data_IF_320458696621
#
_entry.id   IF_320458696621
#
_cell.length_a   1.000
_cell.length_b   1.000
_cell.length_c   1.000
_cell.angle_alpha   90.00
_cell.angle_beta   90.00
_cell.angle_gamma   90.00
#
_symmetry.space_group_name_H-M   'P 1'
#
loop_
_entity.id
_entity.type
_entity.pdbx_description
1 polymer ?
#
# COMPACT_ATOMS: atom_id res chain seq x y z
N UNK A 1 -22.95 -0.28 3.70
CA UNK A 1 -22.05 0.46 2.62
C UNK A 1 -21.15 -0.39 2.32
N UNK A 2 -20.12 -1.42 1.28
CA UNK A 2 -19.28 -2.02 1.41
C UNK A 2 -18.53 -1.60 0.60
N UNK A 3 -17.08 -1.41 1.38
CA UNK A 3 -15.89 -0.38 1.63
C UNK A 3 -14.45 -0.82 1.37
N UNK A 4 -14.04 -0.63 0.35
CA UNK A 4 -12.17 -1.00 0.21
C UNK A 4 -11.28 -0.08 -0.16
N UNK A 5 -10.86 0.29 1.03
CA UNK A 5 -9.77 1.47 1.49
C UNK A 5 -8.20 1.02 0.79
N UNK A 6 -7.85 0.16 0.80
CA UNK A 6 -6.70 -0.68 0.27
C UNK A 6 -6.52 -1.57 -0.76
N UNK A 7 -6.32 -1.24 -1.81
CA UNK A 7 -6.02 -2.13 -3.17
C UNK A 7 -4.90 -1.33 -3.96
N UNK A 8 -4.54 -2.72 -5.19
CA UNK A 8 -3.17 -2.16 -6.07
C UNK A 8 -3.44 -2.73 -7.12
N UNK A 9 -2.98 -1.71 -8.55
CA UNK A 9 -2.87 -1.68 -9.61
C UNK A 9 -1.79 -2.34 -10.44
N UNK A 10 -1.74 -2.10 -11.08
CA UNK A 10 -0.38 -2.24 -12.39
C UNK A 10 0.48 -0.76 -12.20
N UNK A 11 -0.17 0.16 -11.89
CA UNK A 11 0.34 1.06 -11.46
C UNK A 11 1.06 1.02 -10.30
N UNK A 12 1.27 0.52 -9.76
CA UNK A 12 2.59 -0.22 -9.36
C UNK A 12 3.04 -1.61 -8.40
N UNK A 13 2.29 -2.49 -8.02
CA UNK A 13 2.73 -3.99 -7.92
C UNK A 13 1.54 -4.81 -8.17
N UNK A 14 -0.04 -4.39 -7.86
CA UNK A 14 -0.83 -5.46 -8.37
C UNK A 14 -0.96 -5.79 -10.27
N UNK A 15 -1.65 -6.81 -10.54
CA UNK A 15 -1.81 -7.57 -11.36
C UNK A 15 -3.11 -6.76 -12.21
N UNK A 16 -4.01 -6.40 -12.04
CA UNK A 16 -4.62 -5.59 -12.79
C UNK A 16 -4.48 -4.23 -12.79
N UNK A 17 -4.82 -3.45 -14.15
CA UNK A 17 -5.23 -2.38 -14.77
C UNK A 17 -5.98 -1.90 -13.76
N UNK A 18 -6.24 -0.23 -13.47
CA UNK A 18 -6.49 0.75 -12.56
C UNK A 18 -8.19 0.57 -13.02
N UNK A 19 -8.59 0.52 -14.20
CA UNK A 19 -10.11 0.62 -14.50
C UNK A 19 -10.18 -1.06 -14.62
N UNK A 20 -9.47 -2.44 -14.73
CA UNK A 20 -10.03 -3.64 -14.62
C UNK A 20 -10.47 -3.90 -13.10
N UNK A 21 -9.76 -2.96 -11.90
CA UNK A 21 -9.71 -3.50 -10.79
C UNK A 21 -10.66 -2.65 -10.12
N UNK A 22 -11.08 -1.50 -10.69
CA UNK A 22 -12.71 -0.87 -10.20
C UNK A 22 -13.54 -1.58 -10.59
N UNK A 23 -13.76 -2.27 -11.81
CA UNK A 23 -14.94 -3.11 -12.66
C UNK A 23 -15.00 -4.09 -11.31
N UNK A 24 -14.00 -4.82 -11.22
CA UNK A 24 -13.78 -6.24 -10.09
C UNK A 24 -14.90 -5.80 -8.84
N UNK A 25 -13.96 -4.86 -8.02
CA UNK A 25 -14.27 -4.22 -7.04
C UNK A 25 -16.17 -3.96 -7.10
N UNK A 26 -16.84 -3.28 -8.33
CA UNK A 26 -18.21 -3.24 -8.27
C UNK A 26 -18.65 -4.11 -8.33
N UNK A 27 -18.33 -4.98 -9.05
CA UNK A 27 -18.93 -6.58 -9.32
C UNK A 27 -18.88 -7.54 -7.71
N UNK A 28 -17.91 -6.48 -7.11
CA UNK A 28 -17.97 -8.09 -5.69
C UNK A 28 -18.74 -6.52 -4.64
N UNK A 29 -19.28 -5.81 -5.36
CA UNK A 29 -20.28 -4.90 -4.31
C UNK A 29 -19.60 -4.01 -3.35
N UNK A 30 -18.39 -3.66 -4.10
CA UNK A 30 -17.92 -2.62 -3.78
C UNK A 30 -18.64 -1.33 -3.50
N UNK A 31 -18.82 -0.13 -3.34
CA UNK A 31 -19.19 1.20 -3.75
C UNK A 31 -18.72 2.31 -2.95
N UNK A 32 -17.46 2.23 -2.22
CA UNK A 32 -16.64 3.29 -1.86
C UNK A 32 -15.66 2.58 -2.00
N UNK A 33 -14.51 2.82 -2.85
CA UNK A 33 -13.35 2.27 -3.06
C UNK A 33 -11.69 3.13 -3.35
N UNK A 34 -11.22 3.49 -2.33
CA UNK A 34 -9.33 3.27 -2.86
C UNK A 34 -8.76 2.98 -3.58
N UNK A 35 -8.32 3.65 -4.52
CA UNK A 35 -7.31 2.98 -5.64
C UNK A 35 -5.28 3.32 -4.38
N UNK A 36 -4.61 2.60 -3.57
CA UNK A 36 -3.45 2.75 -2.71
C UNK A 36 -2.38 2.37 -3.34
N UNK A 37 -2.21 2.59 -4.79
CA UNK A 37 -0.59 2.25 -5.40
C UNK A 37 0.55 2.35 -4.59
N UNK A 38 1.53 1.77 -4.25
CA UNK A 38 2.25 2.37 -4.21
C UNK A 38 2.78 3.62 -4.67
N UNK A 39 3.67 4.43 -3.73
CA UNK A 39 4.63 5.68 -4.00
C UNK A 39 4.48 5.98 -5.33
N UNK A 40 2.99 6.13 -5.81
CA UNK A 40 2.53 6.93 -7.66
C UNK A 40 1.18 6.98 -7.20
N UNK A 41 0.47 8.42 -8.15
CA UNK A 41 -0.76 8.32 -8.44
C UNK A 41 -1.23 8.34 -9.56
N UNK A 42 -0.38 7.64 -10.58
CA UNK A 42 -0.45 7.50 -12.14
C UNK A 42 -2.12 6.50 -12.61
N UNK A 43 -2.28 5.64 -11.47
CA UNK A 43 -3.77 4.46 -11.93
C UNK A 43 -5.36 5.51 -11.39
N UNK A 44 -4.68 7.06 -10.85
CA UNK A 44 -6.03 7.52 -9.81
C UNK A 44 -7.06 7.63 -11.30
N UNK A 45 -6.25 8.72 -11.92
CA UNK A 45 -7.33 9.10 -13.54
C UNK A 45 -7.94 7.70 -13.89
N UNK A 46 -7.34 7.36 -14.57
CA UNK A 46 -7.86 5.94 -14.96
C UNK A 46 -9.12 5.19 -14.24
N UNK A 47 -9.31 5.20 -12.95
CA UNK A 47 -9.80 4.54 -11.97
C UNK A 47 -10.62 5.12 -11.67
N UNK A 48 -10.90 6.48 -11.72
CA UNK A 48 -11.80 7.68 -11.11
C UNK A 48 -12.64 7.52 -12.94
N UNK A 49 -12.40 7.56 -14.16
CA UNK A 49 -13.24 7.50 -15.01
C UNK A 49 -14.34 6.15 -15.06
N UNK A 50 -13.40 4.94 -14.70
CA UNK A 50 -14.25 3.77 -14.63
C UNK A 50 -15.50 4.14 -13.15
N UNK A 51 -14.47 4.44 -11.89
CA UNK A 51 -15.69 4.61 -10.71
C UNK A 51 -16.39 5.29 -11.30
N UNK A 52 -16.73 6.47 -11.81
CA UNK A 52 -17.78 7.11 -12.42
C UNK A 52 -18.72 6.62 -13.26
N UNK A 53 -18.58 5.73 -14.16
CA UNK A 53 -18.97 5.24 -15.27
C UNK A 53 -19.96 4.23 -14.92
N UNK A 54 -19.53 3.67 -13.36
CA UNK A 54 -20.00 2.55 -12.83
C UNK A 54 -21.06 3.28 -11.43
N UNK A 55 -20.82 5.04 -11.04
CA UNK A 55 -21.60 5.50 -9.98
C UNK A 55 -20.81 4.72 -9.01
N UNK A 56 -19.71 4.31 -8.79
CA UNK A 56 -18.94 3.88 -7.61
C UNK A 56 -18.25 5.25 -7.22
N UNK A 57 -18.50 5.54 -5.57
CA UNK A 57 -17.45 6.49 -4.82
C UNK A 57 -16.18 6.25 -4.85
N UNK A 58 -15.14 6.36 -6.09
CA UNK A 58 -13.14 6.72 -5.59
C UNK A 58 -13.10 8.01 -4.69
N UNK A 59 -12.61 7.27 -3.85
CA UNK A 59 -11.55 8.24 -2.58
C UNK A 59 -10.01 8.52 -3.10
N UNK A 60 -9.60 9.04 -3.62
CA UNK A 60 -7.81 9.64 -4.01
C UNK A 60 -7.28 8.78 -2.98
N UNK A 61 -6.49 7.56 -3.08
CA UNK A 61 -5.68 7.25 -2.24
C UNK A 61 -4.24 6.64 -2.73
N UNK A 62 -3.07 6.39 -2.05
CA UNK A 62 -1.96 6.85 -2.00
C UNK A 62 -1.28 5.20 -0.77
N UNK A 63 -0.38 5.17 -0.57
CA UNK A 63 0.07 4.31 -0.19
C UNK A 63 1.75 4.38 -0.50
N UNK A 64 2.32 5.06 0.77
CA UNK A 64 3.68 5.91 0.71
C UNK A 64 4.91 4.95 1.77
N UNK A 65 5.48 4.49 0.76
CA UNK A 65 6.77 4.36 1.60
C UNK A 65 7.26 4.77 2.77
N UNK A 66 7.75 4.88 3.74
CA UNK A 66 8.87 5.36 4.83
C UNK A 66 9.43 4.36 5.77
N UNK A 67 10.66 4.62 6.39
CA UNK A 67 11.65 4.45 7.31
C UNK A 67 10.90 4.59 8.82
N UNK A 68 11.14 3.92 9.64
CA UNK A 68 10.79 3.77 11.10
C UNK A 68 11.40 2.81 11.85
N UNK A 69 12.04 2.95 12.69
CA UNK A 69 12.80 2.29 13.67
C UNK A 69 13.87 0.83 13.23
N UNK A 70 14.84 1.06 11.62
CA UNK A 70 15.30 0.70 11.16
C UNK A 70 14.44 -0.57 10.20
N UNK A 71 12.79 -0.11 10.06
CA UNK A 71 12.00 -1.49 9.27
C UNK A 71 11.49 -0.05 8.09
N UNK A 72 11.03 -0.44 7.28
CA UNK A 72 10.58 0.05 6.19
C UNK A 72 9.01 0.02 6.44
N UNK A 73 7.89 0.97 6.62
CA UNK A 73 6.53 0.86 6.53
C UNK A 73 5.71 2.07 5.85
N UNK A 74 4.62 1.69 5.89
CA UNK A 74 3.53 2.24 4.71
C UNK A 74 2.68 2.81 5.42
N UNK A 75 2.24 4.51 5.34
CA UNK A 75 1.65 5.05 5.25
C UNK A 75 0.67 5.65 4.21
N UNK A 76 -1.12 5.47 4.35
CA UNK A 76 -2.04 5.46 3.40
C UNK A 76 -2.44 7.04 3.70
N UNK A 77 -2.74 7.22 2.72
CA UNK A 77 -3.36 8.92 2.00
C UNK A 77 -4.26 8.94 1.62
N UNK A 78 -5.58 9.27 2.06
CA UNK A 78 -6.57 9.43 1.28
C UNK A 78 -7.45 11.09 1.39
N UNK A 79 -7.79 10.83 0.03
CA UNK A 79 -8.97 12.00 -0.12
C UNK A 79 -8.65 13.72 -0.25
N UNK A 80 -7.14 13.25 -0.84
CA UNK A 80 -6.25 14.26 -0.97
C UNK A 80 -6.26 15.39 -2.40
N UNK A 81 -5.98 16.44 -2.27
CA UNK A 81 -5.17 17.49 -3.42
C UNK A 81 -4.19 16.63 -4.25
N UNK A 82 -4.08 15.85 -5.41
CA UNK A 82 -3.38 15.35 -5.96
C UNK A 82 -2.65 16.07 -6.91
N UNK A 83 -2.84 17.34 -7.27
CA UNK A 83 -1.54 18.23 -7.23
C UNK A 83 -0.95 19.45 -6.38
N UNK A 84 -1.16 18.90 -4.83
CA UNK A 84 -0.55 19.46 -4.09
C UNK A 84 1.01 18.94 -3.91
N UNK A 85 1.43 20.35 -3.83
CA UNK A 85 3.43 20.64 -4.55
C UNK A 85 3.91 19.81 -3.42
N UNK A 86 3.44 19.36 -2.09
CA UNK A 86 4.60 18.58 -1.21
C UNK A 86 4.12 17.35 -1.93
N UNK A 87 2.78 16.62 -2.34
CA UNK A 87 2.24 15.43 -2.43
C UNK A 87 3.40 15.47 -3.75
N UNK A 88 3.49 15.98 -4.87
CA UNK A 88 3.75 16.08 -6.09
C UNK A 88 5.34 15.35 -5.98
N UNK A 89 6.22 16.50 -5.30
CA UNK A 89 7.56 16.20 -4.91
C UNK A 89 7.89 15.20 -4.33
N UNK A 90 7.23 14.75 -3.00
CA UNK A 90 7.52 13.72 -2.45
C UNK A 90 7.16 12.26 -3.26
N UNK A 91 6.29 12.16 -4.15
CA UNK A 91 6.02 11.00 -5.61
C UNK A 91 7.24 11.30 -6.19
N UNK A 92 7.37 12.11 -6.92
CA UNK A 92 9.14 12.33 -7.67
C UNK A 92 10.40 11.73 -6.96
N UNK A 93 10.19 12.38 -5.64
CA UNK A 93 11.50 11.69 -4.86
C UNK A 93 11.24 10.33 -4.73
N UNK A 94 10.01 9.54 -4.41
CA UNK A 94 9.89 8.24 -3.44
C UNK A 94 10.20 7.17 -5.44
N UNK A 95 9.76 7.82 -6.38
CA UNK A 95 9.71 6.95 -7.69
C UNK A 95 11.54 6.99 -7.95
N UNK A 96 12.50 8.14 -7.50
CA UNK A 96 13.70 8.03 -7.99
C UNK A 96 14.27 6.81 -7.05
N UNK A 97 13.87 6.72 -5.84
CA UNK A 97 14.03 6.18 -4.48
C UNK A 97 14.07 4.70 -4.70
N UNK A 98 12.87 4.62 -5.48
CA UNK A 98 12.33 2.90 -6.42
C UNK A 98 13.42 2.40 -7.46
N UNK A 99 13.89 3.46 -8.28
CA UNK A 99 14.87 3.32 -9.13
C UNK A 99 15.85 2.62 -8.52
N UNK A 100 16.94 3.37 -7.84
CA UNK A 100 18.07 3.03 -7.00
C UNK A 100 18.03 1.87 -6.01
N UNK A 101 16.48 1.59 -5.92
CA UNK A 101 16.19 0.66 -5.16
C UNK A 101 16.38 -0.74 -5.62
N UNK A 102 15.25 -1.16 -7.19
CA UNK A 102 15.86 -1.73 -7.77
C UNK A 102 16.69 -2.25 -8.66
N UNK A 103 17.60 -1.30 -8.76
CA UNK A 103 19.18 -1.56 -8.82
C UNK A 103 19.79 -2.06 -8.04
N UNK A 104 19.74 -1.99 -6.50
CA UNK A 104 20.40 -2.31 -5.70
C UNK A 104 20.00 -3.76 -5.37
N UNK A 105 18.77 -4.01 -5.55
CA UNK A 105 18.49 -5.47 -5.47
C UNK A 105 18.83 -5.96 -6.85
N UNK A 106 19.10 -5.82 -7.82
CA UNK A 106 19.63 -6.31 -9.07
C UNK A 106 20.98 -6.61 -8.63
N UNK A 107 22.14 -5.93 -8.22
CA UNK A 107 23.28 -5.78 -8.00
C UNK A 107 23.60 -6.59 -6.86
N UNK A 108 22.96 -7.05 -5.59
CA UNK A 108 22.78 -7.65 -4.81
C UNK A 108 22.58 -9.19 -4.85
N UNK A 109 21.54 -9.15 -6.16
CA UNK A 109 20.96 -10.81 -6.26
C UNK A 109 22.36 -10.92 -7.35
N UNK A 110 22.75 -10.56 -8.17
CA UNK A 110 23.82 -10.52 -9.17
C UNK A 110 25.19 -11.36 -8.25
N UNK A 111 25.69 -10.96 -7.51
CA UNK A 111 26.22 -11.07 -6.27
C UNK A 111 26.07 -12.23 -6.04
N UNK A 112 24.95 -12.99 -5.58
CA UNK A 112 24.89 -14.74 -5.63
C UNK A 112 24.37 -15.04 -6.52
N UNK A 113 24.85 -15.12 -7.56
CA UNK A 113 24.59 -16.07 -8.93
C UNK A 113 23.10 -15.84 -9.46
N UNK A 114 22.81 -14.71 -9.35
CA UNK A 114 21.64 -14.65 -10.55
C UNK A 114 21.29 -13.16 -10.85
N UNK A 115 22.15 -12.87 -12.50
CA UNK A 115 22.35 -11.96 -13.06
C UNK A 115 21.18 -11.52 -14.03
N UNK A 116 21.30 -10.42 -14.31
CA UNK A 116 19.80 -9.89 -15.30
C UNK A 116 18.67 -9.33 -14.47
N UNK A 117 18.64 -9.45 -13.37
CA UNK A 117 17.45 -9.56 -12.14
C UNK A 117 16.52 -8.03 -12.48
N UNK A 118 17.34 -7.08 -12.90
CA UNK A 118 16.78 -6.15 -13.16
C UNK A 118 15.76 -6.09 -14.17
N UNK A 119 16.24 -6.05 -15.38
CA UNK A 119 16.00 -6.97 -16.67
C UNK A 119 14.94 -7.59 -16.73
N UNK A 120 14.78 -8.32 -15.88
CA UNK A 120 14.42 -9.97 -15.72
C UNK A 120 13.13 -9.11 -15.10
N UNK A 121 13.08 -8.65 -13.98
CA UNK A 121 11.83 -7.69 -12.91
C UNK A 121 10.85 -6.85 -13.89
N UNK A 122 11.44 -6.15 -14.83
CA UNK A 122 10.93 -5.30 -15.96
C UNK A 122 10.61 -6.14 -17.01
N UNK A 123 10.81 -6.97 -17.40
CA UNK A 123 10.06 -7.61 -18.50
C UNK A 123 8.85 -8.41 -18.22
N UNK A 124 8.73 -8.84 -16.51
CA UNK A 124 7.40 -9.37 -15.66
C UNK A 124 6.42 -8.43 -15.90
N UNK A 125 6.75 -7.36 -15.15
CA UNK A 125 6.25 -6.33 -14.97
C UNK A 125 5.76 -5.49 -16.38
N UNK A 126 6.16 -5.06 -17.52
CA UNK A 126 5.69 -4.65 -19.18
C UNK A 126 4.93 -5.91 -19.23
N UNK A 127 4.86 -6.94 -19.31
CA UNK A 127 3.76 -8.55 -18.98
C UNK A 127 2.71 -8.05 -18.29
N UNK A 128 2.46 -7.56 -17.04
CA UNK A 128 1.50 -7.32 -16.58
C UNK A 128 0.86 -5.83 -17.10
N UNK A 129 1.66 -4.80 -17.70
CA UNK A 129 0.91 -3.42 -18.27
C UNK A 129 1.87 -2.75 -17.88
N UNK A 130 2.92 -2.51 -18.13
CA UNK A 130 3.68 -1.53 -17.68
C UNK A 130 3.40 -0.05 -17.39
N UNK A 131 3.82 -0.02 -16.16
CA UNK A 131 3.49 1.95 -15.53
C UNK A 131 4.52 2.64 -15.84
N UNK A 132 6.25 2.36 -16.53
CA UNK A 132 6.87 3.19 -16.04
C UNK A 132 7.73 3.35 -15.03
N UNK A 133 7.18 2.78 -14.06
CA UNK A 133 7.66 2.28 -13.01
C UNK A 133 8.50 1.39 -12.32
N UNK A 134 9.30 1.27 -11.86
CA UNK A 134 10.44 0.62 -11.29
C UNK A 134 9.92 -0.26 -10.41
N UNK A 135 10.18 -1.57 -10.93
CA UNK A 135 10.10 -3.11 -10.32
C UNK A 135 10.22 -3.35 -9.01
N UNK A 136 9.27 -3.59 -8.44
CA UNK A 136 8.73 -3.77 -7.09
C UNK A 136 9.45 -5.80 -6.87
N UNK A 137 9.35 -5.77 -5.37
CA UNK A 137 9.70 -6.63 -4.86
C UNK A 137 8.86 -8.34 -5.05
N UNK A 138 7.62 -7.97 -5.70
CA UNK A 138 6.76 -9.32 -6.11
C UNK A 138 7.59 -9.30 -7.67
N UNK A 139 7.77 -8.38 -8.56
CA UNK A 139 8.39 -8.64 -9.76
C UNK A 139 9.62 -9.26 -10.26
N UNK A 140 10.42 -9.06 -9.20
CA UNK A 140 11.52 -9.89 -8.94
C UNK A 140 11.29 -11.34 -8.48
N UNK A 141 10.54 -11.51 -7.40
CA UNK A 141 10.31 -12.65 -7.01
C UNK A 141 9.90 -13.88 -8.21
N UNK A 142 8.88 -12.96 -9.29
CA UNK A 142 8.44 -13.99 -10.51
C UNK A 142 9.28 -14.12 -11.22
N UNK A 143 10.55 -13.61 -11.29
CA UNK A 143 11.32 -13.63 -12.77
C UNK A 143 12.47 -14.55 -11.84
N UNK A 144 12.83 -14.68 -10.22
CA UNK A 144 13.17 -15.77 -9.84
C UNK A 144 12.54 -17.08 -10.07
N UNK A 145 11.05 -17.12 -9.87
CA UNK A 145 10.23 -18.80 -10.32
C UNK A 145 10.64 -18.85 -11.73
N UNK A 146 10.52 -17.87 -12.63
CA UNK A 146 10.71 -17.88 -14.20
C UNK A 146 12.35 -18.52 -14.09
N UNK A 147 13.19 -18.09 -13.56
CA UNK A 147 14.13 -18.67 -14.17
C UNK A 147 14.67 -19.68 -13.32
N UNK A 148 13.74 -20.41 -11.98
CA UNK A 148 14.34 -21.78 -12.00
C UNK A 148 15.27 -21.25 -10.71
N UNK A 149 15.64 -20.08 -10.11
CA UNK A 149 16.45 -19.64 -8.96
C UNK A 149 15.50 -20.36 -7.53
N UNK A 150 14.20 -20.22 -7.61
CA UNK A 150 13.15 -20.24 -6.49
C UNK A 150 11.64 -21.30 -6.79
N UNK A 151 11.73 -21.97 -6.36
CA UNK A 151 10.31 -22.34 -6.48
C UNK A 151 9.13 -22.19 -6.70
N UNK A 152 8.27 -21.20 -6.03
CA UNK A 152 7.88 -20.20 -5.95
C UNK A 152 7.64 -18.94 -5.32
N UNK A 153 6.74 -17.86 -5.08
CA UNK A 153 7.00 -16.76 -4.54
C UNK A 153 7.51 -16.32 -3.11
N UNK A 154 6.70 -17.21 -2.42
CA UNK A 154 7.41 -17.71 -1.20
C UNK A 154 8.49 -18.15 -0.84
N UNK A 155 9.53 -19.00 -1.47
CA UNK A 155 10.78 -19.34 -1.22
C UNK A 155 11.21 -17.97 -1.42
N UNK A 156 11.29 -17.46 -2.46
CA UNK A 156 11.43 -15.74 -3.21
C UNK A 156 11.63 -14.86 -1.76
N UNK A 157 10.47 -14.70 -1.36
CA UNK A 157 10.40 -13.82 -0.32
C UNK A 157 10.97 -14.40 1.13
N UNK A 158 10.92 -15.38 1.47
CA UNK A 158 11.77 -16.39 2.93
C UNK A 158 13.01 -15.85 2.71
N UNK A 159 13.34 -16.57 1.15
CA UNK A 159 14.75 -16.76 1.32
C UNK A 159 15.83 -15.13 0.64
N UNK A 160 15.37 -14.16 -0.08
CA UNK A 160 15.74 -13.20 -0.46
C UNK A 160 15.52 -11.91 -0.36
N UNK A 161 14.31 -12.04 -0.27
CA UNK A 161 13.63 -10.32 -0.91
C UNK A 161 12.86 -9.89 0.37
N UNK A 162 12.23 -10.79 1.23
CA UNK A 162 11.79 -10.00 2.44
C UNK A 162 12.24 -9.72 3.64
N UNK A 163 11.68 -9.52 5.11
CA UNK A 163 12.32 -8.51 5.78
C UNK A 163 13.66 -9.03 6.12
N UNK A 164 14.82 -7.95 6.30
CA UNK A 164 15.89 -8.36 7.15
C UNK A 164 16.73 -9.35 5.63
N UNK A 165 16.08 -9.77 4.66
CA UNK A 165 16.83 -10.14 3.65
C UNK A 165 17.75 -9.52 2.85
N UNK A 166 18.35 -10.00 1.78
CA UNK A 166 18.99 -9.31 0.84
C UNK A 166 18.55 -8.46 -0.01
N UNK A 167 16.96 -8.45 -0.20
CA UNK A 167 16.23 -7.43 -1.23
C UNK A 167 15.51 -6.16 -0.47
N UNK A 168 15.57 -6.55 0.76
CA UNK A 168 15.23 -5.67 1.84
C UNK A 168 16.09 -3.98 2.06
N UNK A 169 16.12 -3.54 0.72
CA UNK A 169 16.76 -2.05 0.51
C UNK A 169 15.99 -0.80 1.18
N UNK A 170 16.22 -0.67 1.91
CA UNK A 170 15.63 0.82 3.01
C UNK A 170 16.07 1.95 2.56
N UNK A 171 17.54 2.00 2.43
CA UNK A 171 18.29 3.75 2.32
C UNK A 171 17.90 4.51 1.77
N UNK A 172 16.82 4.77 0.95
CA UNK A 172 15.86 5.61 0.16
C UNK A 172 14.17 5.93 0.42
N UNK A 173 14.07 5.80 1.40
CA UNK A 173 12.87 6.17 2.00
C UNK A 173 12.51 7.27 2.88
N UNK A 174 11.89 8.39 3.06
CA UNK A 174 11.69 8.99 3.87
C UNK A 174 11.25 8.72 5.45
N UNK A 175 11.37 9.78 5.72
CA UNK A 175 10.73 9.34 7.66
C UNK A 175 9.77 9.11 7.46
N UNK A 176 9.44 8.47 8.69
CA UNK A 176 7.79 8.33 9.14
C UNK A 176 7.08 9.86 9.37
N UNK A 177 7.95 10.67 10.11
CA UNK A 177 7.55 11.99 10.28
C UNK A 177 7.32 12.95 9.13
N UNK A 178 8.14 13.04 8.21
CA UNK A 178 8.01 13.63 6.73
C UNK A 178 6.86 12.72 5.57
N UNK A 179 6.57 11.82 6.05
CA UNK A 179 5.33 11.19 5.05
C UNK A 179 4.35 11.40 5.49
N UNK A 180 4.29 11.60 6.97
CA UNK A 180 3.18 12.24 7.28
C UNK A 180 2.62 13.29 7.30
N UNK A 181 3.39 14.18 7.73
CA UNK A 181 3.66 15.64 7.07
C UNK A 181 3.22 16.03 5.62
N UNK A 182 4.29 15.22 4.69
CA UNK A 182 3.59 15.63 3.52
C UNK A 182 2.37 14.82 2.98
N UNK A 183 1.74 14.05 4.09
CA UNK A 183 0.43 13.89 3.41
C UNK A 183 -0.87 14.55 3.68
N UNK A 184 -0.82 14.89 5.16
CA UNK A 184 -1.45 15.71 5.65
C UNK A 184 -1.09 17.40 5.16
N UNK A 185 0.05 17.66 4.74
CA UNK A 185 0.07 19.17 3.83
C UNK A 185 -0.66 18.91 2.26
N UNK A 186 -0.88 17.94 2.03
CA UNK A 186 -2.01 17.76 0.92
C UNK A 186 -3.27 17.51 1.54
N UNK A 187 -3.57 18.09 2.41
CA UNK A 187 -5.22 17.60 2.55
C UNK A 187 -5.43 16.54 2.98
N UNK A 188 -4.68 15.26 3.00
CA UNK A 188 -5.68 13.94 2.91
C UNK A 188 -5.67 13.49 4.91
N UNK A 189 -6.32 12.57 4.77
CA UNK A 189 -6.46 11.50 6.04
C UNK A 189 -5.39 10.53 5.93
N UNK A 190 -5.01 10.67 7.30
CA UNK A 190 -3.71 9.71 7.01
C UNK A 190 -3.97 8.62 7.69
N UNK A 191 -3.64 7.49 7.34
CA UNK A 191 -3.69 6.45 7.96
C UNK A 191 -2.24 5.44 8.41
N UNK A 192 -1.99 4.45 9.38
CA UNK A 192 -0.73 3.65 9.53
C UNK A 192 -1.43 2.59 8.50
N UNK A 193 -0.40 1.80 7.77
CA UNK A 193 -0.96 0.64 6.91
C UNK A 193 -0.67 -0.27 7.98
N UNK A 194 -1.27 -1.73 7.46
CA UNK A 194 -1.49 -2.56 7.74
C UNK A 194 -0.40 -2.96 8.68
N UNK A 195 -0.37 -2.29 10.04
CA UNK A 195 0.72 -2.52 11.46
C UNK A 195 0.57 -3.49 11.91
N UNK A 196 -0.21 -4.75 11.56
CA UNK A 196 0.38 -5.85 12.31
C UNK A 196 0.95 -6.98 11.29
N UNK A 197 1.28 -6.35 10.29
CA UNK A 197 2.45 -7.07 8.50
C UNK A 197 3.63 -6.87 9.56
N UNK A 198 4.56 -6.37 9.96
CA UNK A 198 5.52 -5.99 10.72
C UNK A 198 6.05 -6.39 11.97
N UNK A 199 6.54 -7.54 11.71
CA UNK A 199 7.45 -8.10 12.61
C UNK A 199 8.07 -7.41 13.75
N UNK A 200 7.08 -6.78 15.13
CA UNK A 200 7.47 -6.08 15.70
C UNK A 200 6.53 -6.54 17.07
N UNK A 201 7.49 -7.01 18.00
CA UNK A 201 7.16 -6.68 19.50
C UNK A 201 5.65 -5.82 19.69
N UNK A 202 5.18 -6.40 20.82
CA UNK A 202 4.14 -5.40 21.10
C UNK A 202 4.48 -3.93 21.41
N UNK A 203 5.24 -3.86 22.48
CA UNK A 203 5.71 -2.46 23.10
C UNK A 203 6.56 -2.13 21.67
N UNK A 204 6.93 -2.25 20.57
CA UNK A 204 7.89 -2.13 19.37
C UNK A 204 6.31 -1.75 18.71
N UNK A 205 5.11 -1.91 18.57
CA UNK A 205 4.15 -1.11 17.76
C UNK A 205 3.33 -0.30 18.53
N UNK A 206 3.33 -0.80 19.72
CA UNK A 206 3.06 0.89 20.45
C UNK A 206 3.59 1.32 20.11
N UNK A 207 5.13 1.46 20.53
CA UNK A 207 5.59 3.21 19.96
C UNK A 207 5.87 3.46 18.36
N UNK A 208 6.01 2.45 17.72
CA UNK A 208 5.18 3.18 16.31
C UNK A 208 3.91 3.77 16.26
N UNK A 209 3.11 3.20 16.80
CA UNK A 209 1.82 4.50 16.55
C UNK A 209 1.57 5.48 17.51
N UNK A 210 2.57 5.55 18.93
CA UNK A 210 2.98 6.41 19.41
C UNK A 210 4.12 8.08 18.99
N UNK A 211 4.88 7.41 18.27
CA UNK A 211 5.17 7.74 17.11
C UNK A 211 4.89 8.78 16.09
N UNK A 212 3.69 7.60 14.94
CA UNK A 212 3.19 8.15 14.41
C UNK A 212 1.49 9.29 14.52
N UNK A 213 1.12 9.17 16.01
CA UNK A 213 0.46 9.97 16.24
C UNK A 213 1.08 11.51 16.61
N UNK A 214 2.48 11.53 16.99
CA UNK A 214 3.14 12.50 17.61
C UNK A 214 3.70 13.08 16.24
N UNK A 215 3.70 12.71 15.35
CA UNK A 215 3.53 12.82 13.55
C UNK A 215 2.28 13.69 13.13
N UNK A 216 1.33 13.59 13.74
CA UNK A 216 -0.04 13.96 13.48
C UNK A 216 -0.87 12.98 12.77
N UNK A 217 -0.87 11.47 13.07
CA UNK A 217 -1.27 10.76 11.98
C UNK A 217 -2.92 10.45 12.70
N UNK A 218 -4.11 10.24 11.79
CA UNK A 218 -5.17 10.43 12.09
C UNK A 218 -5.48 8.84 12.57
N UNK A 219 -5.75 7.86 11.72
CA UNK A 219 -6.36 6.20 11.93
C UNK A 219 -4.99 5.16 11.36
N UNK A 220 -5.54 4.34 11.90
CA UNK A 220 -4.91 2.69 11.79
C UNK A 220 -5.85 1.88 10.91
N UNK A 221 -5.19 1.14 10.44
CA UNK A 221 -5.54 0.37 9.40
C UNK A 221 -5.88 -1.22 10.52
N UNK A 222 -7.22 -1.28 10.81
CA UNK A 222 -7.37 -2.31 11.68
C UNK A 222 -7.66 -3.96 11.10
N UNK A 223 -8.05 -3.66 10.39
CA UNK A 223 -8.51 -4.73 9.01
C UNK A 223 -7.40 -4.74 7.90
N UNK A 224 -6.85 -5.77 7.70
CA UNK A 224 -6.57 -5.72 6.27
C UNK A 224 -6.85 -7.57 5.91
N UNK A 225 -7.67 -7.64 4.78
CA UNK A 225 -8.26 -8.81 4.10
C UNK A 225 -8.25 -9.69 5.05
N UNK A 226 -7.89 -10.95 4.93
CA UNK A 226 -8.33 -12.05 5.91
C UNK A 226 -7.30 -11.93 7.09
N UNK A 227 -7.10 -11.37 7.04
CA UNK A 227 -6.27 -11.21 8.63
C UNK A 227 -7.11 -11.79 10.32
N UNK A 228 -6.03 -12.95 10.78
CA UNK A 228 -6.54 -13.49 11.78
C UNK A 228 -7.48 -12.42 12.86
N UNK A 229 -8.77 -13.07 13.40
CA UNK A 229 -9.23 -12.49 14.50
C UNK A 229 -8.55 -11.81 15.37
N UNK A 230 -7.82 -12.51 16.00
CA UNK A 230 -7.06 -11.93 17.11
C UNK A 230 -5.87 -10.86 17.20
N UNK A 231 -5.70 -10.84 16.16
CA UNK A 231 -4.63 -9.63 15.18
C UNK A 231 -5.54 -8.42 14.97
N UNK A 232 -6.99 -7.87 14.04
CA UNK A 232 -7.67 -7.74 14.51
C UNK A 232 -8.36 -7.01 15.54
N UNK A 233 -8.60 -8.11 16.63
CA UNK A 233 -8.98 -7.05 18.11
C UNK A 233 -7.27 -6.58 18.75
N UNK A 234 -6.49 -7.24 18.77
CA UNK A 234 -5.34 -6.44 18.68
C UNK A 234 -5.44 -4.82 18.46
N UNK A 235 -5.34 -4.86 17.18
CA UNK A 235 -5.05 -3.37 16.93
C UNK A 235 -6.54 -2.82 16.89
N UNK A 236 -7.37 -3.36 17.29
CA UNK A 236 -8.85 -2.43 17.65
C UNK A 236 -8.63 -2.01 19.33
N UNK A 237 -8.04 -2.92 19.71
CA UNK A 237 -7.93 -2.37 21.29
C UNK A 237 -6.78 -1.21 21.45
N UNK A 238 -5.91 -1.16 20.63
CA UNK A 238 -4.60 -0.03 20.39
C UNK A 238 -5.29 1.21 19.70
N UNK A 239 -6.45 1.08 18.65
CA UNK A 239 -7.64 2.37 18.18
C UNK A 239 -7.64 2.64 19.42
N UNK A 240 -8.63 1.88 20.06
CA UNK A 240 -9.40 2.72 21.21
C UNK A 240 -8.23 3.37 22.37
N UNK A 241 -7.35 2.75 22.74
CA UNK A 241 -6.27 3.40 23.69
C UNK A 241 -5.89 4.44 23.04
N UNK A 242 -5.62 4.60 21.91
CA UNK A 242 -4.88 5.75 21.28
C UNK A 242 -6.28 6.69 20.71
N UNK A 243 -7.48 6.32 20.94
CA UNK A 243 -8.14 7.22 20.53
C UNK A 243 -8.35 7.45 18.70
N UNK A 244 -7.98 6.59 17.99
CA UNK A 244 -7.61 6.61 16.80
C UNK A 244 -8.65 6.10 16.07
N UNK A 245 -8.60 6.76 14.85
CA UNK A 245 -10.41 6.40 13.51
C UNK A 245 -9.51 5.05 13.57
N UNK A 246 -10.27 4.16 12.37
CA UNK A 246 -10.12 2.69 11.82
C UNK A 246 -9.90 3.11 10.30
N UNK A 247 -9.07 2.67 9.54
CA UNK A 247 -9.77 1.95 8.36
C UNK A 247 -9.37 0.60 8.38
N UNK A 248 -10.02 0.29 6.83
CA UNK A 248 -10.07 -1.51 6.37
C UNK A 248 -10.02 -1.38 4.50
N UNK A 249 -9.26 -2.56 4.70
CA UNK A 249 -9.14 -3.12 2.87
C UNK A 249 -8.46 -3.94 2.60
N UNK A 250 -8.65 -4.75 1.71
CA UNK A 250 -8.19 -5.97 1.56
C UNK A 250 -7.12 -6.64 0.83
N UNK A 251 -6.28 -4.93 0.73
CA UNK A 251 -4.57 -4.97 -0.10
C UNK A 251 -4.55 -6.08 -0.99
N UNK A 252 -5.59 -6.08 -1.67
CA UNK A 252 -5.43 -6.55 -3.14
C UNK A 252 -4.71 -6.36 -3.77
N UNK A 253 -3.62 -7.41 -4.41
CA UNK A 253 -2.70 -7.01 -5.31
C UNK A 253 -3.14 -8.11 -6.82
N UNK A 254 -4.30 -8.98 -6.79
CA UNK A 254 -4.76 -9.79 -8.22
C UNK A 254 -5.56 -11.19 -7.63
N UNK A 255 -5.68 -11.45 -8.72
CA UNK A 255 -6.85 -12.45 -8.74
C UNK A 255 -6.04 -13.87 -8.02
N UNK A 256 -6.00 -14.93 -7.06
CA UNK A 256 -5.75 -15.98 -6.47
C UNK A 256 -4.71 -15.34 -5.70
N UNK A 257 -4.22 -13.90 -5.18
CA UNK A 257 -3.75 -13.36 -3.96
C UNK A 257 -4.12 -14.30 -2.59
N UNK A 258 -3.46 -13.41 -1.55
CA UNK A 258 -4.17 -13.85 -0.21
C UNK A 258 -4.99 -13.01 0.75
N UNK A 259 -5.83 -11.99 -0.50
CA UNK A 259 -7.08 -11.42 -0.33
C UNK A 259 -7.77 -11.34 -1.79
N UNK A 260 -9.09 -11.52 -1.78
CA UNK A 260 -9.67 -10.49 -3.16
C UNK A 260 -10.71 -9.37 -2.79
N UNK A 261 -10.68 -8.72 -3.69
CA UNK A 261 -10.92 -7.31 -3.50
C UNK A 261 -12.35 -6.76 -2.69
N UNK A 262 -12.76 -5.94 -2.05
CA UNK A 262 -14.19 -6.07 -1.35
C UNK A 262 -14.22 -6.98 0.13
N UNK A 263 -13.17 -8.22 0.06
CA UNK A 263 -13.57 -9.47 1.18
C UNK A 263 -12.16 -9.57 2.10
N UNK A 264 -12.82 -8.83 3.22
CA UNK A 264 -11.91 -9.24 4.50
C UNK A 264 -13.16 -9.17 5.54
N UNK A 265 -12.49 -9.02 6.99
CA UNK A 265 -13.37 -9.25 8.11
C UNK A 265 -13.98 -7.89 8.29
N UNK A 266 -14.92 -8.31 9.42
CA UNK A 266 -15.89 -6.80 9.83
C UNK A 266 -14.55 -5.91 10.56
N UNK A 267 -15.11 -4.78 10.16
CA UNK A 267 -14.69 -3.56 11.47
C UNK A 267 -14.93 -3.95 12.73
N UNK A 268 -14.66 -4.16 13.67
CA UNK A 268 -15.87 -3.74 15.30
C UNK A 268 -16.43 -2.80 15.29
N UNK A 269 -17.90 -3.20 15.46
CA UNK A 269 -19.17 -1.68 15.21
C UNK A 269 -18.81 -0.86 16.61
N UNK A 270 -17.67 -0.65 17.21
CA UNK A 270 -17.85 0.20 18.52
C UNK A 270 -16.48 1.13 18.06
N UNK A 271 -16.14 1.02 16.52
CA UNK A 271 -14.85 1.82 16.17
C UNK A 271 -15.17 3.02 15.66
N UNK A 272 -14.39 4.18 15.63
CA UNK A 272 -14.74 5.32 14.91
C UNK A 272 -14.12 4.84 13.56
N UNK A 273 -15.28 4.91 12.36
CA UNK A 273 -14.90 4.41 10.94
C UNK A 273 -14.20 5.67 10.42
N UNK A 274 -13.13 5.80 9.62
CA UNK A 274 -12.37 6.74 8.99
C UNK A 274 -13.44 7.03 7.84
N UNK A 275 -13.97 6.39 6.84
CA UNK A 275 -14.81 6.52 5.99
C UNK A 275 -16.08 7.14 5.93
N UNK A 276 -16.56 7.21 7.28
CA UNK A 276 -17.59 7.90 8.25
C UNK A 276 -17.08 9.83 8.06
N UNK A 277 -16.01 10.00 7.87
CA UNK A 277 -15.83 11.37 7.96
C UNK A 277 -15.30 11.64 6.14
N UNK A 278 -15.75 10.82 5.52
CA UNK A 278 -15.30 11.11 3.43
C UNK A 278 -16.79 11.96 3.59
N UNK A 279 -17.77 12.10 3.69
CA UNK A 279 -19.10 12.67 3.77
C UNK A 279 -19.29 14.01 3.92
N UNK A 280 -18.15 14.58 4.73
CA UNK A 280 -18.41 15.91 5.06
C UNK A 280 -16.88 16.42 4.62
N UNK A 281 -15.58 15.73 3.62
CA UNK A 281 -14.78 16.39 3.36
C UNK A 281 -15.36 17.14 2.02
N UNK A 282 -15.03 18.11 1.57
CA UNK A 282 -15.10 18.82 0.36
C UNK A 282 -14.24 18.82 -1.01
N UNK A 283 -13.04 17.76 -0.60
CA UNK A 283 -12.01 17.19 -1.88
C UNK A 283 -12.91 16.15 -1.93
N UNK A 284 -13.52 14.81 -0.84
CA UNK A 284 -14.19 13.93 -1.44
C UNK A 284 -16.02 13.98 -2.09
N UNK A 285 -16.27 14.84 -1.37
CA UNK A 285 -17.79 15.16 -1.77
C UNK A 285 -18.16 15.61 -2.79
N UNK A 286 -17.04 15.75 -3.86
CA UNK A 286 -17.38 16.56 -5.35
C UNK A 286 -17.32 15.06 -6.54
N UNK A 287 -17.38 14.32 -6.15
CA UNK A 287 -17.37 13.36 -7.04
C UNK A 287 -18.97 12.73 -7.14
#
# INVERSE_FOLDING_TARGET
>A
VNVDLHCHSTASDGALAPAVLVARAFEKGVRVLSLTDHDTLEGLDEAREAAHSLGMQLVNGVELSCTWGGATIHVLGYGFDQNAAPLVAAIAQLHDGRWLRSEEISRKLSLKGMPGALEGARAIQQELGDSGNAPARPHFADWMVREGFVKDRAEAFRKWLGAGKLGDVKQHWPTLEDTVETLRASGAWVSLAHPWHYDFTRSKRRKLIADYIGAGGHAIEVVNGHQPAEQVGSLAILAREFGLLVSAGSDFHGPGGWSEIGEYRPVPEDLPLLWGRFKHDPIIATV
#
